data_IF_268797932218
#
_entry.id   IF_268797932218
#
_cell.length_a   1.000
_cell.length_b   1.000
_cell.length_c   1.000
_cell.angle_alpha   90.00
_cell.angle_beta   90.00
_cell.angle_gamma   90.00
#
_symmetry.space_group_name_H-M   'P 1'
#
loop_
_entity.id
_entity.type
_entity.pdbx_description
1 polymer ?
#
# COMPACT_ATOMS: atom_id res chain seq x y z
N UNK A 1 -15.99 -3.04 -3.31
CA UNK A 1 -15.60 -4.23 -3.12
C UNK A 1 -14.01 -4.80 -2.77
N UNK A 2 -13.44 -4.42 -3.97
CA UNK A 2 -11.80 -4.74 -4.04
C UNK A 2 -11.52 -3.41 -3.26
N UNK A 3 -11.38 -2.30 -2.95
CA UNK A 3 -10.78 -1.71 -2.38
C UNK A 3 -10.77 -2.15 -0.79
N UNK A 4 -12.28 -1.97 -0.13
CA UNK A 4 -12.29 -3.05 1.51
C UNK A 4 -10.96 -4.19 1.42
N UNK A 5 -11.14 -5.01 0.15
CA UNK A 5 -10.70 -6.25 0.09
C UNK A 5 -9.34 -5.79 0.27
N UNK A 6 -8.57 -4.94 -0.50
CA UNK A 6 -6.97 -5.10 -0.64
C UNK A 6 -7.25 -4.16 1.23
N UNK A 7 -7.88 -3.00 1.77
CA UNK A 7 -7.60 -2.55 2.86
C UNK A 7 -7.00 -3.63 4.07
N UNK A 8 -8.47 -4.41 3.61
CA UNK A 8 -8.53 -5.60 4.89
C UNK A 8 -6.91 -6.34 4.82
N UNK A 9 -6.74 -6.98 3.92
CA UNK A 9 -5.86 -7.79 3.72
C UNK A 9 -4.45 -7.46 4.41
N UNK A 10 -4.29 -5.47 4.86
CA UNK A 10 -3.28 -5.36 5.83
C UNK A 10 -2.59 -6.31 7.07
N UNK A 11 -4.27 -6.49 7.53
CA UNK A 11 -4.01 -7.09 8.62
C UNK A 11 -2.79 -9.11 8.43
N UNK A 12 -3.23 -9.32 7.06
CA UNK A 12 -2.37 -10.45 6.63
C UNK A 12 -0.86 -10.27 6.45
N UNK A 13 -0.15 -9.17 5.77
CA UNK A 13 1.03 -8.52 5.67
C UNK A 13 1.42 -8.34 7.62
N UNK A 14 0.79 -7.66 8.58
CA UNK A 14 0.73 -7.28 9.68
C UNK A 14 1.49 -8.48 10.07
N UNK A 15 0.48 -9.56 10.27
CA UNK A 15 0.87 -10.92 10.89
C UNK A 15 2.07 -11.51 10.58
N UNK A 16 2.35 -11.13 9.18
CA UNK A 16 3.23 -12.00 8.31
C UNK A 16 5.03 -11.55 8.48
N UNK A 17 4.80 -9.68 8.93
CA UNK A 17 6.07 -9.37 9.72
C UNK A 17 5.79 -9.36 11.17
N UNK A 18 5.42 -9.80 11.77
CA UNK A 18 5.04 -9.56 13.53
C UNK A 18 6.15 -10.21 13.52
N UNK A 19 6.06 -12.02 13.48
CA UNK A 19 7.50 -12.36 13.87
C UNK A 19 8.76 -12.29 13.25
N UNK A 20 9.11 -11.04 12.14
CA UNK A 20 10.53 -10.78 12.32
C UNK A 20 10.75 -9.16 12.79
N UNK A 21 9.93 -9.11 13.59
CA UNK A 21 9.55 -7.58 14.34
C UNK A 21 11.46 -7.25 15.02
N UNK A 22 11.94 -8.48 15.59
CA UNK A 22 13.18 -8.05 16.13
C UNK A 22 14.87 -8.39 15.30
N UNK A 23 14.25 -8.74 13.49
CA UNK A 23 14.91 -8.07 13.47
C UNK A 23 15.15 -7.23 12.26
N UNK A 24 14.40 -5.94 12.90
CA UNK A 24 13.90 -5.08 11.48
C UNK A 24 14.45 -3.52 12.88
N UNK A 25 14.66 -2.59 12.53
CA UNK A 25 14.34 -1.14 13.31
C UNK A 25 13.37 -0.98 13.81
N UNK A 26 13.41 -0.06 15.03
CA UNK A 26 12.63 0.41 15.58
C UNK A 26 11.92 1.14 15.17
N UNK A 27 12.50 1.94 14.05
CA UNK A 27 11.77 3.11 13.17
C UNK A 27 11.20 2.11 12.58
N UNK A 28 11.30 1.28 11.70
CA UNK A 28 10.65 0.63 10.81
C UNK A 28 9.36 -0.10 11.52
N UNK A 29 9.52 -0.75 12.78
CA UNK A 29 8.25 -1.26 13.56
C UNK A 29 7.32 -0.24 14.15
N UNK A 30 7.81 1.15 14.17
CA UNK A 30 7.03 2.41 14.35
C UNK A 30 6.25 2.71 13.48
N UNK A 31 6.87 2.70 12.47
CA UNK A 31 6.32 2.94 10.91
C UNK A 31 5.32 1.75 10.39
N UNK A 32 5.71 0.53 10.59
CA UNK A 32 4.65 -0.71 10.76
C UNK A 32 2.97 -0.14 11.34
N UNK A 33 3.88 0.15 12.91
CA UNK A 33 2.58 -0.44 13.45
C UNK A 33 1.17 0.75 13.38
N UNK A 34 2.06 2.05 12.73
CA UNK A 34 1.22 3.46 12.24
C UNK A 34 0.41 3.41 11.13
N UNK A 35 0.82 2.55 10.55
CA UNK A 35 0.61 2.32 9.16
C UNK A 35 -0.70 1.15 9.15
N UNK A 36 -0.50 0.19 9.94
CA UNK A 36 -1.10 -0.66 10.17
C UNK A 36 -2.54 -0.31 10.58
N UNK A 37 -2.37 0.99 11.63
CA UNK A 37 -3.95 1.58 12.34
C UNK A 37 -4.65 2.20 11.30
N UNK A 38 -3.87 3.24 10.67
CA UNK A 38 -4.48 3.86 9.65
C UNK A 38 -5.38 2.67 8.32
N UNK A 39 -4.52 1.76 7.92
CA UNK A 39 -4.98 0.85 7.01
C UNK A 39 -6.18 0.05 7.39
N UNK A 40 -6.15 -0.44 8.80
CA UNK A 40 -7.49 -0.68 9.46
C UNK A 40 -8.65 -0.23 9.53
N UNK A 41 -8.32 1.37 9.62
CA UNK A 41 -9.67 2.09 9.74
C UNK A 41 -9.88 2.80 8.20
N UNK A 42 -8.85 2.78 7.17
CA UNK A 42 -9.34 2.76 5.60
C UNK A 42 -10.61 1.14 5.48
N UNK A 43 -9.98 -0.21 5.74
CA UNK A 43 -10.95 -1.27 5.79
C UNK A 43 -12.28 -0.78 6.38
N UNK A 44 -12.38 -0.61 7.75
CA UNK A 44 -13.47 -0.10 8.28
C UNK A 44 -14.78 1.10 8.30
N UNK A 45 -13.57 1.92 7.09
CA UNK A 45 -14.78 2.91 6.40
C UNK A 45 -15.37 2.37 5.29
N UNK A 46 -14.23 1.63 4.30
CA UNK A 46 -14.91 0.87 3.17
C UNK A 46 -16.29 -0.28 3.55
N UNK A 47 -15.84 -1.07 4.92
CA UNK A 47 -16.75 -1.74 4.99
C UNK A 47 -18.22 -1.19 5.56
N UNK A 48 -18.11 0.09 5.97
CA UNK A 48 -19.59 0.83 6.39
C UNK A 48 -19.76 1.66 4.85
N UNK A 49 -19.26 1.98 4.09
CA UNK A 49 -19.34 2.31 2.87
C UNK A 49 -20.51 1.55 2.28
N UNK A 50 -19.74 -0.01 1.75
CA UNK A 50 -20.37 -1.04 1.19
C UNK A 50 -21.54 -1.63 1.70
N UNK A 51 -21.58 -1.42 2.89
CA UNK A 51 -22.86 -1.57 3.95
C UNK A 51 -24.08 -0.70 3.61
N UNK A 52 -23.96 0.20 3.63
CA UNK A 52 -24.95 1.41 3.12
C UNK A 52 -25.05 1.26 1.62
N UNK A 53 -23.95 1.54 1.14
CA UNK A 53 -24.13 1.01 -0.39
C UNK A 53 -25.07 -0.04 -1.25
N UNK A 54 -24.92 -0.59 -0.82
CA UNK A 54 -25.59 -2.32 -1.16
C UNK A 54 -26.35 -2.99 -0.64
N UNK A 55 -26.78 -2.28 0.80
CA UNK A 55 -27.82 -2.63 2.37
C UNK A 55 -26.89 -4.64 2.37
N UNK A 56 -25.90 -4.40 2.38
CA UNK A 56 -24.87 -6.09 2.10
C UNK A 56 -25.16 -6.01 3.79
N UNK A 57 -25.55 -7.13 4.10
CA UNK A 57 -25.37 -7.62 5.65
C UNK A 57 -23.59 -8.31 6.29
N UNK A 58 -23.48 -7.15 7.33
CA UNK A 58 -22.40 -6.88 8.17
C UNK A 58 -21.87 -8.68 8.16
N UNK A 59 -22.93 -9.31 8.99
CA UNK A 59 -22.17 -10.47 9.01
C UNK A 59 -21.48 -11.52 8.14
N UNK A 60 -22.20 -11.38 7.03
CA UNK A 60 -21.66 -11.90 5.58
C UNK A 60 -20.59 -11.51 5.40
N UNK A 61 -20.27 -9.91 5.31
CA UNK A 61 -18.83 -9.54 5.35
C UNK A 61 -18.35 -9.98 5.63
N UNK A 62 -17.98 -9.20 7.13
CA UNK A 62 -16.68 -10.15 7.76
C UNK A 62 -16.65 -11.47 7.88
N UNK A 63 -17.47 -12.15 7.50
CA UNK A 63 -17.28 -14.00 7.30
C UNK A 63 -16.39 -13.88 6.06
N UNK A 64 -16.60 -13.18 5.44
CA UNK A 64 -15.91 -13.02 3.84
C UNK A 64 -14.68 -12.57 4.05
N UNK A 65 -13.86 -11.42 4.43
CA UNK A 65 -12.97 -10.48 5.28
C UNK A 65 -12.29 -11.67 6.14
N UNK A 66 -12.69 -12.46 7.16
CA UNK A 66 -11.98 -13.40 7.95
C UNK A 66 -11.03 -14.61 6.82
N UNK A 67 -12.25 -15.07 6.04
CA UNK A 67 -11.70 -16.74 4.86
C UNK A 67 -10.37 -16.07 4.29
N UNK A 68 -10.29 -14.67 3.97
CA UNK A 68 -9.24 -14.21 3.29
C UNK A 68 -7.75 -14.89 4.00
N UNK A 69 -7.03 -15.18 3.19
CA UNK A 69 -5.75 -15.63 4.02
C UNK A 69 -4.49 -15.25 2.51
N UNK A 70 -3.12 -13.99 3.17
CA UNK A 70 -2.19 -14.02 2.04
C UNK A 70 -1.41 -14.94 1.65
N UNK A 71 -0.85 -15.03 0.79
CA UNK A 71 0.02 -15.37 -0.15
C UNK A 71 1.47 -14.84 -0.43
N UNK A 72 2.56 -15.33 0.37
CA UNK A 72 3.47 -13.97 0.27
C UNK A 72 4.96 -14.99 -0.15
N UNK A 73 4.98 -16.11 -1.06
CA UNK A 73 6.00 -17.07 -1.39
C UNK A 73 6.60 -16.03 -2.91
N UNK A 74 6.36 -15.46 -3.43
CA UNK A 74 6.44 -14.36 -4.26
C UNK A 74 7.15 -13.38 -4.15
N UNK A 75 6.75 -13.03 -3.00
CA UNK A 75 7.42 -12.12 -2.36
C UNK A 75 8.33 -12.15 -1.36
N UNK A 76 9.02 -13.43 -0.80
CA UNK A 76 9.98 -13.76 0.01
C UNK A 76 11.08 -12.25 -0.54
N UNK A 77 11.87 -12.07 -1.58
CA UNK A 77 12.95 -11.61 -1.67
C UNK A 77 12.52 -10.10 -1.14
N UNK A 78 11.81 -9.23 -1.74
CA UNK A 78 11.06 -8.09 -1.03
C UNK A 78 11.14 -7.60 0.25
N UNK A 79 10.42 -9.10 1.19
CA UNK A 79 10.54 -9.33 2.56
C UNK A 79 11.39 -9.62 3.05
N UNK A 80 12.35 -9.69 2.47
CA UNK A 80 13.88 -10.19 3.50
C UNK A 80 14.52 -9.82 3.82
N UNK A 81 14.43 -8.47 4.16
CA UNK A 81 15.14 -7.09 4.98
C UNK A 81 14.36 -6.01 4.48
N UNK A 82 15.02 -5.34 5.83
CA UNK A 82 14.10 -3.22 5.97
C UNK A 82 14.23 -2.66 4.31
N UNK A 83 15.44 -2.53 3.89
CA UNK A 83 15.12 -1.77 2.77
C UNK A 83 14.58 -2.13 1.54
N UNK A 84 14.41 -3.76 1.44
CA UNK A 84 13.40 -4.25 0.08
C UNK A 84 12.36 -3.79 0.84
N UNK A 85 11.59 -3.96 2.46
CA UNK A 85 10.52 -3.75 2.41
C UNK A 85 10.24 -1.86 2.42
N UNK A 86 10.83 -1.32 3.12
CA UNK A 86 10.14 0.16 2.86
C UNK A 86 10.73 0.72 1.23
N UNK A 87 11.08 -0.06 0.30
CA UNK A 87 11.12 -0.10 -1.12
C UNK A 87 10.07 -0.21 -1.14
N UNK A 88 9.19 -1.33 -1.12
CA UNK A 88 8.22 -2.01 -1.52
C UNK A 88 6.76 -1.02 -0.95
N UNK A 89 6.99 -0.85 0.44
CA UNK A 89 5.94 -0.07 1.20
C UNK A 89 6.03 1.42 0.12
N UNK A 90 7.17 2.25 -0.18
CA UNK A 90 7.18 3.71 -0.82
C UNK A 90 6.62 3.43 -1.86
N UNK A 91 6.52 1.96 -2.60
CA UNK A 91 6.54 2.05 -4.30
C UNK A 91 4.90 1.78 -3.77
N UNK A 92 4.02 0.82 -3.14
CA UNK A 92 2.71 0.74 -2.80
C UNK A 92 1.80 1.76 -2.85
N UNK A 93 2.44 2.70 -1.64
CA UNK A 93 2.05 3.85 -0.87
C UNK A 93 1.59 5.02 -2.03
N UNK A 94 2.78 4.76 -3.16
CA UNK A 94 2.53 5.87 -3.92
C UNK A 94 2.05 5.61 -5.17
N UNK A 95 1.70 4.63 -5.40
CA UNK A 95 0.79 4.04 -6.32
C UNK A 95 -0.80 4.11 -6.16
N UNK A 96 -0.65 4.01 -4.70
CA UNK A 96 -2.46 4.24 -3.67
C UNK A 96 -2.71 5.77 -3.85
N UNK A 97 -1.56 6.69 -3.54
CA UNK A 97 -2.21 8.01 -3.70
C UNK A 97 -2.46 8.64 -5.33
N UNK A 98 -1.91 8.03 -6.07
CA UNK A 98 -1.85 8.15 -7.62
C UNK A 98 -3.34 7.60 -8.42
N UNK A 99 -3.53 6.62 -7.21
CA UNK A 99 -5.09 5.49 -7.96
C UNK A 99 -6.09 6.36 -7.37
N UNK A 100 -5.87 6.74 -5.92
CA UNK A 100 -7.39 7.28 -5.47
C UNK A 100 -7.15 8.79 -5.71
N UNK A 101 -6.55 9.51 -6.36
CA UNK A 101 -6.59 11.17 -6.80
C UNK A 101 -6.84 11.09 -8.54
N UNK A 102 -7.02 9.73 -8.81
CA UNK A 102 -7.42 9.62 -10.68
C UNK A 102 -8.66 8.88 -9.97
N UNK A 103 -8.88 8.37 -9.53
CA UNK A 103 -10.48 8.02 -9.23
C UNK A 103 -11.31 8.76 -9.57
N UNK A 104 -12.55 8.73 -10.36
CA UNK A 104 -13.59 9.55 -10.61
C UNK A 104 -14.61 9.28 -9.57
N UNK A 105 -14.58 8.08 -9.53
CA UNK A 105 -16.33 7.59 -8.62
C UNK A 105 -16.31 8.20 -7.08
N UNK A 106 -14.81 8.73 -6.63
CA UNK A 106 -14.83 9.16 -5.30
C UNK A 106 -15.28 10.62 -5.34
N UNK A 107 -14.51 11.10 -6.72
CA UNK A 107 -14.88 12.96 -6.97
C UNK A 107 -15.98 12.91 -7.26
N UNK A 108 -17.07 12.22 -7.85
CA UNK A 108 -18.71 12.16 -8.18
C UNK A 108 -19.26 11.69 -7.34
N UNK A 109 -19.33 10.86 -6.24
CA UNK A 109 -19.83 10.30 -4.97
C UNK A 109 -20.46 11.64 -4.55
N UNK A 110 -19.89 12.90 -4.21
CA UNK A 110 -21.00 14.17 -3.96
C UNK A 110 -21.25 14.31 -2.34
N UNK A 111 -20.80 13.25 -1.55
CA UNK A 111 -21.72 13.60 -0.21
C UNK A 111 -20.30 14.01 0.62
N UNK A 112 -20.54 15.04 1.36
CA UNK A 112 -19.57 16.02 1.99
C UNK A 112 -18.81 15.19 2.87
N UNK A 113 -19.23 14.32 3.69
CA UNK A 113 -18.92 13.45 4.75
C UNK A 113 -17.86 12.11 4.07
N UNK A 114 -18.27 12.23 2.76
CA UNK A 114 -17.21 11.15 2.01
C UNK A 114 -16.13 11.51 1.68
N UNK A 115 -16.18 12.81 0.49
CA UNK A 115 -15.10 13.39 0.17
C UNK A 115 -14.22 13.91 1.38
N UNK A 116 -14.56 14.55 2.65
CA UNK A 116 -13.59 13.95 3.76
C UNK A 116 -12.92 12.96 3.85
N UNK A 117 -13.75 12.01 4.20
CA UNK A 117 -12.99 10.82 4.65
C UNK A 117 -12.52 10.36 3.38
N UNK A 118 -12.21 9.97 2.47
CA UNK A 118 -11.35 9.80 0.98
C UNK A 118 -10.20 10.66 1.03
N UNK A 119 -10.20 11.69 1.18
CA UNK A 119 -9.08 13.14 1.33
C UNK A 119 -8.26 13.28 2.37
N UNK A 120 -8.75 12.32 3.69
CA UNK A 120 -8.24 12.03 4.44
C UNK A 120 -7.26 10.82 4.52
N UNK A 121 -8.28 9.73 3.74
CA UNK A 121 -7.48 8.41 3.29
C UNK A 121 -6.41 8.71 2.29
N UNK A 122 -6.41 9.77 1.46
CA UNK A 122 -4.93 9.95 0.42
C UNK A 122 -4.14 10.52 1.22
N UNK A 123 -4.30 11.73 2.59
CA UNK A 123 -3.19 11.91 2.98
C UNK A 123 -2.40 11.24 4.14
N UNK A 124 -3.10 10.31 4.46
CA UNK A 124 -2.44 9.13 5.33
C UNK A 124 -1.78 7.95 4.15
N UNK A 125 -1.92 7.53 2.89
CA UNK A 125 -1.30 7.18 2.51
C UNK A 125 0.08 8.12 1.67
N UNK A 126 -0.65 9.33 1.39
CA UNK A 126 0.76 10.08 1.29
C UNK A 126 1.96 10.21 2.03
N UNK A 127 1.53 9.78 3.85
CA UNK A 127 1.95 10.11 4.81
C UNK A 127 2.66 9.07 4.87
N UNK A 128 2.29 7.94 4.52
CA UNK A 128 3.04 6.12 4.61
C UNK A 128 3.89 6.44 3.44
N UNK A 129 3.84 6.70 2.53
CA UNK A 129 4.48 7.10 1.10
C UNK A 129 6.27 8.09 1.93
N UNK A 130 5.56 9.10 2.14
CA UNK A 130 6.51 9.94 2.67
C UNK A 130 7.66 9.50 3.78
N UNK A 131 7.07 9.19 4.69
CA UNK A 131 7.60 8.29 5.96
C UNK A 131 8.61 7.22 5.21
N UNK A 132 8.42 6.28 4.37
CA UNK A 132 8.79 5.59 3.83
C UNK A 132 10.03 5.61 3.31
N UNK A 133 9.81 6.92 2.37
CA UNK A 133 10.95 7.53 1.61
C UNK A 133 12.31 8.25 2.65
N UNK A 134 11.38 8.73 4.00
CA UNK A 134 12.21 9.55 4.70
C UNK A 134 13.33 8.43 5.20
N UNK A 135 12.69 7.68 5.87
CA UNK A 135 13.41 6.14 6.48
C UNK A 135 14.69 5.92 5.58
N UNK A 136 14.06 5.86 4.26
CA UNK A 136 15.27 5.08 3.37
C UNK A 136 16.43 6.08 2.93
N UNK A 137 16.10 7.66 3.01
CA UNK A 137 17.20 8.92 2.71
C UNK A 137 17.66 8.96 4.14
N UNK A 138 17.39 8.37 5.49
CA UNK A 138 17.84 8.68 6.87
C UNK A 138 18.69 7.52 7.24
N UNK A 139 18.33 6.40 7.43
CA UNK A 139 19.16 5.45 7.30
C UNK A 139 19.84 4.01 6.32
N UNK A 140 19.23 4.39 4.79
CA UNK A 140 19.79 3.56 4.11
C UNK A 140 20.16 4.24 2.80
N UNK A 141 20.74 5.46 2.87
CA UNK A 141 21.06 6.34 1.53
C UNK A 141 22.21 5.87 0.74
N UNK A 142 22.80 4.92 1.50
CA UNK A 142 24.12 4.39 1.05
C UNK A 142 23.75 2.75 0.17
N UNK A 143 22.41 2.96 -0.03
CA UNK A 143 22.01 1.44 -0.45
C UNK A 143 21.55 1.44 -1.70
N UNK A 144 21.17 2.33 -2.66
CA UNK A 144 20.64 3.26 -3.59
C UNK A 144 20.59 2.09 -4.90
N UNK A 145 21.68 1.11 -5.01
CA UNK A 145 21.92 -0.08 -5.73
C UNK A 145 20.64 -1.03 -5.69
N UNK A 146 20.67 -1.54 -4.23
CA UNK A 146 20.00 -2.20 -3.66
C UNK A 146 18.15 -1.83 -3.62
N UNK A 147 18.53 -0.56 -3.97
CA UNK A 147 16.63 0.49 -3.94
C UNK A 147 16.04 0.21 -5.49
N UNK A 148 16.81 -0.10 -6.09
CA UNK A 148 16.74 -0.06 -7.70
C UNK A 148 16.57 -1.28 -7.87
N UNK A 149 17.26 -2.13 -7.79
CA UNK A 149 17.04 -3.89 -7.61
C UNK A 149 16.00 -4.15 -6.92
N UNK A 150 15.24 -4.07 -5.93
CA UNK A 150 14.15 -3.77 -5.46
C UNK A 150 12.83 -3.36 -6.38
N UNK A 151 13.22 -1.79 -6.65
CA UNK A 151 12.19 -1.74 -7.51
C UNK A 151 12.12 -2.30 -8.92
N UNK A 152 13.36 -2.62 -9.52
CA UNK A 152 13.26 -3.64 -10.81
C UNK A 152 12.42 -4.88 -10.47
N UNK A 153 12.46 -5.31 -9.58
CA UNK A 153 11.68 -6.78 -8.95
C UNK A 153 10.26 -6.39 -8.85
N UNK A 154 9.85 -5.55 -8.12
CA UNK A 154 8.57 -5.35 -8.11
C UNK A 154 7.73 -4.81 -9.49
N UNK A 155 8.53 -4.03 -9.96
CA UNK A 155 7.51 -4.28 -11.47
C UNK A 155 7.80 -5.15 -12.42
N UNK A 156 8.69 -6.69 -11.98
CA UNK A 156 8.16 -7.89 -12.69
C UNK A 156 7.26 -8.43 -12.15
N UNK A 157 6.94 -8.40 -10.88
CA UNK A 157 5.90 -8.97 -9.60
C UNK A 157 4.71 -8.29 -9.91
N UNK A 158 3.96 -6.75 -10.75
CA UNK A 158 2.90 -6.63 -10.79
C UNK A 158 2.16 -7.12 -12.02
N UNK A 159 2.86 -8.21 -12.52
CA UNK A 159 2.22 -8.98 -13.48
C UNK A 159 1.42 -9.82 -12.94
N UNK A 160 1.96 -10.20 -11.99
CA UNK A 160 0.99 -11.52 -10.75
C UNK A 160 -0.16 -11.00 -10.29
N UNK A 161 -1.00 -12.39 -10.32
CA UNK A 161 -2.14 -11.81 -10.03
C UNK A 161 -2.36 -11.62 -8.52
N UNK A 162 -3.07 -10.71 -8.02
CA UNK A 162 -3.11 -10.48 -6.37
C UNK A 162 -3.21 -11.54 -5.45
N UNK A 163 -2.43 -11.51 -4.37
CA UNK A 163 -3.11 -12.81 -3.28
C UNK A 163 -3.18 -12.43 -2.13
N UNK A 164 -3.82 -11.44 -1.87
CA UNK A 164 -4.77 -10.92 -0.93
C UNK A 164 -3.23 -10.73 0.55
N UNK A 165 -2.33 -9.88 -0.33
CA UNK A 165 -1.11 -9.31 0.50
C UNK A 165 -1.10 -8.05 0.93
N UNK A 166 -2.11 -7.75 0.71
CA UNK A 166 -2.42 -5.79 0.65
C UNK A 166 -1.47 -5.43 -0.43
N UNK A 167 -0.08 -5.68 -0.62
CA UNK A 167 0.70 -5.23 -1.49
C UNK A 167 0.88 -5.80 -3.11
N UNK A 168 0.86 -4.99 -3.98
CA UNK A 168 0.76 -5.10 -5.02
C UNK A 168 -1.01 -5.86 -5.67
N UNK A 169 -1.58 -4.76 -5.41
CA UNK A 169 -2.97 -5.00 -5.80
C UNK A 169 -3.43 -3.85 -6.66
N UNK A 170 -2.46 -3.65 -8.00
CA UNK A 170 -2.53 -2.65 -8.67
C UNK A 170 -3.09 -3.70 -10.20
N UNK A 171 -3.93 -4.20 -10.32
CA UNK A 171 -4.90 -5.09 -11.03
C UNK A 171 -6.09 -4.47 -11.75
N UNK A 172 -6.39 -3.74 -10.67
CA UNK A 172 -8.17 -3.82 -10.82
C UNK A 172 -8.85 -2.80 -12.07
N UNK A 173 -9.63 -2.63 -12.32
CA UNK A 173 -10.16 -2.18 -13.65
C UNK A 173 -10.53 -0.23 -13.08
N UNK A 174 -10.13 -0.12 -12.01
CA UNK A 174 -10.64 1.08 -11.37
C UNK A 174 -8.98 1.69 -11.21
N UNK A 175 -7.57 1.14 -11.69
CA UNK A 175 -6.47 1.04 -12.02
C UNK A 175 -6.64 2.43 -12.81
N UNK A 176 -7.04 3.25 -12.81
CA UNK A 176 -6.89 4.45 -14.50
C UNK A 176 -5.64 4.70 -14.65
N UNK A 177 -4.27 4.00 -14.36
CA UNK A 177 -3.07 4.89 -14.29
C UNK A 177 -2.58 5.20 -16.00
N UNK A 178 -3.51 4.72 -16.85
CA UNK A 178 -3.40 5.43 -18.28
C UNK A 178 -2.23 5.08 -19.44
N UNK A 179 -1.24 4.14 -18.12
CA UNK A 179 0.10 3.82 -19.29
C UNK A 179 0.41 2.64 -19.40
N UNK A 180 0.88 1.60 -20.52
CA UNK A 180 1.59 0.52 -20.59
C UNK A 180 2.46 0.34 -20.02
N UNK A 181 3.03 1.61 -18.76
CA UNK A 181 4.60 1.47 -17.88
C UNK A 181 4.45 2.39 -16.48
N UNK A 182 2.98 2.27 -16.04
CA UNK A 182 2.65 2.90 -14.79
C UNK A 182 3.81 2.89 -13.44
N UNK A 183 4.14 1.34 -13.69
CA UNK A 183 5.06 0.45 -12.49
C UNK A 183 6.46 1.01 -12.88
N UNK A 184 7.01 1.32 -13.97
CA UNK A 184 8.17 1.78 -14.07
C UNK A 184 8.58 3.29 -13.63
N UNK A 185 7.23 3.95 -14.36
CA UNK A 185 7.44 5.41 -14.12
C UNK A 185 7.11 5.44 -12.72
N UNK A 186 6.94 4.76 -11.68
CA UNK A 186 6.70 5.07 -10.14
C UNK A 186 7.93 4.61 -9.46
N UNK A 187 8.55 3.74 -9.94
CA UNK A 187 9.91 3.29 -9.61
C UNK A 187 10.74 4.15 -10.11
N UNK A 188 10.80 4.78 -11.14
CA UNK A 188 11.81 6.58 -11.61
C UNK A 188 11.68 7.65 -10.56
N UNK A 189 10.31 7.67 -10.44
CA UNK A 189 10.00 8.71 -9.17
C UNK A 189 10.31 8.58 -8.17
N UNK A 190 10.34 7.54 -7.39
CA UNK A 190 11.23 6.96 -6.35
C UNK A 190 12.39 7.06 -6.10
N UNK A 191 13.09 6.75 -6.91
CA UNK A 191 14.49 6.95 -7.44
C UNK A 191 15.31 8.53 -7.80
N UNK A 192 14.31 9.24 -8.52
CA UNK A 192 14.53 10.79 -8.88
C UNK A 192 14.48 11.74 -7.24
N UNK A 193 13.05 10.76 -6.16
CA UNK A 193 13.48 11.74 -4.94
C UNK A 193 13.97 10.96 -3.73
N UNK A 194 14.69 9.91 -4.06
CA UNK A 194 15.72 9.31 -3.47
C UNK A 194 17.21 9.80 -3.63
N UNK A 195 17.55 10.37 -4.87
CA UNK A 195 18.63 11.02 -5.68
C UNK A 195 19.13 12.15 -5.45
N UNK A 196 17.99 12.81 -5.11
CA UNK A 196 18.04 14.78 -4.75
C UNK A 196 18.62 14.49 -3.35
N UNK A 197 19.90 15.71 -3.53
CA UNK A 197 20.93 15.61 -2.74
C UNK A 197 20.09 16.33 -1.92
N UNK A 198 20.20 15.88 0.14
CA UNK A 198 19.79 16.68 0.95
C UNK A 198 20.27 17.84 0.87
N UNK A 199 19.65 18.91 0.16
CA UNK A 199 20.19 20.77 0.27
C UNK A 199 20.11 20.64 2.15
#
# INVERSE_FOLDING_TARGET
MADLFSEYDAISLYHYLYPKRSELSSYFVQYLDLWFLDERNHSDGFLELNRLLFNSDEETMLNNLKSRHGNFEHLEYLLSNEVNLLTLFAYDELISVKTYRKDTFYNEFGHPAFNTWISNLIADEATHFANAIKLLRHHHSYNLDKIEKALDHITQLESIPYRNTFLLDHDGPHFLLGNTNYEKAAAGEILTILARNKR
#
